data_IF_499457634438
#
_entry.id   IF_499457634438
#
_cell.length_a   1.000
_cell.length_b   1.000
_cell.length_c   1.000
_cell.angle_alpha   90.00
_cell.angle_beta   90.00
_cell.angle_gamma   90.00
#
_symmetry.space_group_name_H-M   'P 1'
#
loop_
_entity.id
_entity.type
_entity.pdbx_description
1 polymer ?
#
# COMPACT_ATOMS: atom_id res chain seq x y z
N UNK A 1 25.88 10.22 -33.24
CA UNK A 1 24.44 10.25 -32.77
C UNK A 1 24.33 9.04 -31.66
N UNK A 2 24.84 9.74 -30.13
CA UNK A 2 24.84 8.68 -29.68
C UNK A 2 23.48 8.79 -28.68
N UNK A 3 22.62 7.69 -28.25
CA UNK A 3 21.70 7.35 -27.67
C UNK A 3 21.61 7.89 -25.91
N UNK A 4 21.07 8.32 -25.17
CA UNK A 4 20.85 8.88 -24.09
C UNK A 4 20.16 8.03 -23.29
N UNK A 5 20.65 6.64 -23.07
CA UNK A 5 19.86 6.28 -22.08
C UNK A 5 19.45 6.92 -20.60
N UNK A 6 18.26 6.45 -20.33
CA UNK A 6 17.56 7.52 -19.36
C UNK A 6 17.21 6.25 -18.76
N UNK A 7 18.67 5.52 -17.95
CA UNK A 7 18.19 4.51 -16.38
C UNK A 7 17.40 5.45 -15.11
N UNK A 8 15.95 4.99 -15.31
CA UNK A 8 15.03 5.50 -14.24
C UNK A 8 15.29 4.50 -13.47
N UNK A 9 16.75 4.61 -12.78
CA UNK A 9 16.86 4.01 -11.41
C UNK A 9 15.45 3.94 -10.37
N UNK A 10 14.87 3.12 -10.23
CA UNK A 10 13.59 2.78 -9.02
C UNK A 10 14.56 2.49 -7.64
N UNK A 11 14.97 3.95 -6.97
CA UNK A 11 15.83 3.81 -5.53
C UNK A 11 14.59 3.15 -5.02
N UNK A 12 14.64 1.83 -4.62
CA UNK A 12 14.26 1.68 -2.87
C UNK A 12 14.61 2.07 -1.84
N UNK A 13 14.37 2.79 -1.21
CA UNK A 13 15.33 3.62 -0.08
C UNK A 13 14.93 2.59 1.48
N UNK A 14 16.00 2.04 1.38
CA UNK A 14 15.89 1.05 2.53
C UNK A 14 16.35 2.62 3.48
N UNK A 15 14.72 2.69 3.99
CA UNK A 15 15.06 3.49 5.52
C UNK A 15 15.95 3.15 6.63
N UNK A 16 17.15 2.59 7.13
CA UNK A 16 17.85 2.24 8.05
C UNK A 16 16.76 2.96 9.08
N UNK A 17 15.90 2.69 9.70
CA UNK A 17 15.21 2.58 11.17
C UNK A 17 16.49 2.56 12.29
N UNK A 18 17.25 3.61 13.00
CA UNK A 18 17.91 3.95 13.58
C UNK A 18 17.28 3.01 15.06
N UNK A 19 17.97 2.54 15.66
CA UNK A 19 17.33 1.84 16.87
C UNK A 19 16.91 2.64 17.54
N UNK A 20 15.91 2.83 17.92
CA UNK A 20 15.31 3.77 19.25
C UNK A 20 16.17 3.59 20.45
N UNK A 21 16.74 3.94 21.44
CA UNK A 21 16.92 3.87 22.49
C UNK A 21 15.23 3.39 23.15
N UNK A 22 15.43 2.30 23.67
CA UNK A 22 14.56 2.09 24.78
C UNK A 22 15.12 2.94 26.11
N UNK A 23 14.09 3.62 26.49
CA UNK A 23 13.59 4.78 27.26
C UNK A 23 12.12 4.39 27.23
N UNK A 24 11.35 5.10 28.73
CA UNK A 24 9.83 4.60 28.88
C UNK A 24 8.93 5.45 28.25
N UNK A 25 9.35 5.70 26.89
CA UNK A 25 8.96 6.23 25.68
C UNK A 25 7.54 6.17 25.38
N UNK A 26 6.19 6.78 25.68
CA UNK A 26 4.94 6.01 25.29
C UNK A 26 4.83 7.04 23.33
N UNK A 27 4.65 6.15 22.87
CA UNK A 27 4.87 5.91 21.82
C UNK A 27 3.81 6.65 20.82
N UNK A 28 2.90 7.58 21.40
CA UNK A 28 1.65 9.17 21.09
C UNK A 28 1.70 10.24 22.46
N UNK A 29 1.72 11.29 21.95
CA UNK A 29 1.46 12.47 22.95
C UNK A 29 0.18 12.73 23.00
N UNK A 30 -0.62 13.10 23.68
CA UNK A 30 -1.87 13.96 23.93
C UNK A 30 -1.94 14.88 24.12
N UNK A 31 -2.06 16.11 23.27
CA UNK A 31 -2.29 17.53 24.19
C UNK A 31 -3.79 18.03 24.19
N UNK A 32 -3.97 18.05 25.91
CA UNK A 32 -5.39 18.14 26.19
C UNK A 32 -5.06 20.13 27.30
N UNK A 33 -5.94 20.79 26.57
CA UNK A 33 -5.61 22.28 27.06
C UNK A 33 -4.26 22.58 27.53
N UNK A 34 -3.49 22.48 26.61
CA UNK A 34 -1.63 22.36 26.88
C UNK A 34 -0.90 21.42 27.43
N UNK A 35 -2.15 20.32 27.93
CA UNK A 35 -1.03 19.73 28.98
C UNK A 35 -0.53 18.37 27.65
N UNK A 36 0.36 17.99 28.13
CA UNK A 36 0.84 17.33 27.21
C UNK A 36 1.41 15.58 28.21
N UNK A 37 0.66 14.78 27.46
CA UNK A 37 0.67 13.18 28.49
C UNK A 37 1.25 12.20 27.27
N UNK A 38 2.35 11.14 27.50
CA UNK A 38 2.25 10.23 26.55
C UNK A 38 1.07 9.18 27.06
N UNK A 39 0.76 8.29 25.50
CA UNK A 39 -0.20 6.95 26.01
C UNK A 39 0.27 6.31 24.78
N UNK A 40 -0.06 4.63 25.43
CA UNK A 40 0.04 3.80 24.28
C UNK A 40 -0.96 3.04 23.65
N UNK A 41 -1.25 2.63 22.65
CA UNK A 41 -2.61 1.73 22.39
C UNK A 41 -3.03 0.66 23.40
N UNK A 42 -4.18 0.79 23.96
CA UNK A 42 -4.69 -0.11 25.05
C UNK A 42 -4.36 0.36 26.21
N UNK A 43 -3.57 1.61 26.32
CA UNK A 43 -3.61 2.78 27.59
C UNK A 43 -5.06 3.28 27.48
N UNK A 44 -5.68 3.90 29.14
CA UNK A 44 -5.80 4.39 29.94
C UNK A 44 -5.76 5.40 30.84
N UNK A 45 -6.23 6.89 30.13
CA UNK A 45 -5.38 7.83 30.93
C UNK A 45 -6.92 8.68 31.82
N UNK A 46 -6.95 8.47 33.22
CA UNK A 46 -7.35 9.20 33.90
C UNK A 46 -7.09 10.83 34.54
N UNK A 47 -7.62 11.64 34.22
CA UNK A 47 -7.19 12.60 34.66
C UNK A 47 -8.30 13.93 34.87
N UNK A 48 -7.82 14.87 35.83
CA UNK A 48 -8.72 15.94 36.31
C UNK A 48 -8.08 17.13 35.86
N UNK A 49 -9.11 17.96 34.96
CA UNK A 49 -8.61 19.25 34.30
C UNK A 49 -8.78 20.23 35.39
N UNK A 50 -8.41 21.15 35.24
CA UNK A 50 -7.86 22.81 35.74
C UNK A 50 -9.49 23.32 36.36
N UNK A 51 -10.55 23.26 35.70
CA UNK A 51 -12.07 23.18 35.83
C UNK A 51 -12.79 22.46 36.67
N UNK A 52 -11.63 21.20 37.67
CA UNK A 52 -12.19 20.17 37.79
C UNK A 52 -12.71 19.20 37.45
N UNK A 53 -12.81 19.35 35.89
CA UNK A 53 -13.68 17.60 35.28
C UNK A 53 -12.91 16.54 35.47
N UNK A 54 -13.29 15.52 35.55
CA UNK A 54 -12.87 14.33 35.20
C UNK A 54 -12.75 13.81 33.63
N UNK A 55 -11.68 13.81 33.22
CA UNK A 55 -11.93 12.93 32.34
C UNK A 55 -10.99 11.99 31.80
N UNK A 56 -11.45 10.54 31.35
CA UNK A 56 -11.16 9.56 30.75
C UNK A 56 -10.47 9.12 29.44
N UNK A 57 -9.63 8.97 29.07
CA UNK A 57 -9.43 9.14 27.88
C UNK A 57 -8.76 7.64 27.05
N UNK A 58 -9.33 6.89 26.35
CA UNK A 58 -8.51 5.80 25.78
C UNK A 58 -8.21 5.85 24.47
N UNK A 59 -6.79 5.23 24.17
CA UNK A 59 -6.15 4.84 22.83
C UNK A 59 -6.33 3.80 22.27
N UNK A 60 -7.02 3.80 21.65
CA UNK A 60 -7.47 1.95 21.04
C UNK A 60 -6.84 2.03 19.70
N UNK A 61 -6.35 1.33 18.30
CA UNK A 61 -6.39 1.13 17.76
C UNK A 61 -7.06 0.64 16.75
N UNK A 62 -7.53 1.23 15.69
CA UNK A 62 -8.68 0.68 14.38
C UNK A 62 -8.49 -0.44 14.32
N UNK A 63 -9.08 -1.56 14.44
CA UNK A 63 -9.04 -3.15 13.54
C UNK A 63 -8.77 -2.56 12.12
N UNK A 64 -9.67 -1.77 11.10
CA UNK A 64 -10.24 -1.38 10.17
C UNK A 64 -9.82 0.48 9.82
N UNK A 65 -8.66 0.27 8.69
CA UNK A 65 -8.88 1.94 8.63
C UNK A 65 -8.69 2.00 6.93
N UNK A 66 -10.16 2.87 6.83
CA UNK A 66 -10.12 3.58 5.45
C UNK A 66 -9.17 4.12 4.66
N UNK A 67 -8.22 4.07 3.97
CA UNK A 67 -7.63 4.77 3.26
C UNK A 67 -8.23 5.55 2.22
N UNK A 68 -7.90 7.28 1.57
CA UNK A 68 -8.53 7.70 0.67
C UNK A 68 -7.29 8.58 0.08
N UNK A 69 -7.27 7.80 -1.47
CA UNK A 69 -6.98 8.97 -2.37
C UNK A 69 -7.40 9.95 -3.27
N UNK A 70 -6.94 10.49 -4.32
CA UNK A 70 -7.45 11.20 -4.96
C UNK A 70 -8.88 11.31 -5.91
N UNK A 71 -8.35 9.90 -5.96
CA UNK A 71 -9.41 9.04 -7.31
C UNK A 71 -10.47 7.73 -6.66
N UNK A 72 -9.58 6.96 -5.62
CA UNK A 72 -9.68 5.68 -5.08
C UNK A 72 -10.07 5.88 -3.15
N UNK A 73 -10.23 4.83 -3.01
CA UNK A 73 -10.68 4.58 -1.35
C UNK A 73 -10.29 2.89 -1.23
N UNK A 74 -9.52 2.55 0.23
CA UNK A 74 -9.98 1.11 0.16
C UNK A 74 -9.66 0.87 1.73
N UNK A 75 -10.17 -0.33 2.41
CA UNK A 75 -9.75 -0.92 3.58
C UNK A 75 -8.79 -1.38 3.82
N UNK A 76 -8.14 -0.98 4.81
CA UNK A 76 -6.94 -2.07 5.40
C UNK A 76 -6.84 -2.20 6.82
N UNK A 77 -6.17 -2.83 7.12
CA UNK A 77 -5.84 -3.37 8.39
C UNK A 77 -4.83 -2.26 8.93
N UNK A 78 -5.23 -0.96 10.47
CA UNK A 78 -5.26 -0.88 11.27
C UNK A 78 -3.87 -0.73 11.47
N UNK A 79 -3.35 -1.66 11.63
CA UNK A 79 -1.95 -2.11 12.12
C UNK A 79 -0.87 -1.51 11.06
N UNK A 80 -1.65 -1.28 9.51
CA UNK A 80 -0.23 -1.25 8.57
C UNK A 80 -0.55 0.17 8.23
N UNK A 81 0.35 0.86 7.87
CA UNK A 81 0.00 2.46 7.18
C UNK A 81 0.57 2.44 5.75
N UNK A 82 -0.23 2.98 5.39
CA UNK A 82 -0.16 3.70 3.63
C UNK A 82 0.91 4.82 3.43
N UNK A 83 2.05 4.03 2.71
CA UNK A 83 3.01 5.25 1.84
C UNK A 83 2.80 5.86 1.10
N UNK A 84 2.61 7.29 1.03
CA UNK A 84 2.57 8.59 -0.45
C UNK A 84 3.61 8.48 -0.81
N UNK A 85 3.95 8.44 -2.50
CA UNK A 85 5.46 8.73 -2.50
C UNK A 85 4.32 9.47 -4.16
N UNK A 86 5.50 10.71 -4.44
CA UNK A 86 5.33 11.34 -5.70
C UNK A 86 6.20 10.72 -6.65
N UNK A 87 5.75 10.20 -7.89
CA UNK A 87 7.05 9.32 -8.51
C UNK A 87 7.39 10.52 -9.67
N UNK A 88 6.72 11.74 -9.60
CA UNK A 88 7.10 12.58 -11.21
C UNK A 88 5.52 13.21 -11.47
N UNK A 89 5.30 14.17 -11.50
CA UNK A 89 4.40 15.48 -12.03
C UNK A 89 2.64 14.78 -12.09
N UNK A 90 2.98 14.00 -12.75
CA UNK A 90 1.54 13.17 -13.26
C UNK A 90 1.31 11.71 -12.52
N UNK A 91 1.81 11.26 -11.77
CA UNK A 91 1.86 10.18 -10.89
C UNK A 91 1.80 9.76 -9.03
N UNK A 92 0.75 9.79 -8.69
CA UNK A 92 0.99 9.79 -7.19
C UNK A 92 0.97 8.16 -6.78
N UNK A 93 1.94 7.40 -6.21
CA UNK A 93 1.67 6.19 -5.63
C UNK A 93 1.73 5.76 -4.23
N UNK A 94 0.77 5.11 -3.83
CA UNK A 94 0.85 4.64 -2.58
C UNK A 94 0.58 3.28 -1.99
N UNK A 95 1.34 2.71 -1.52
CA UNK A 95 2.34 1.74 -1.11
C UNK A 95 1.57 0.89 0.40
N UNK A 96 1.43 -0.16 0.23
CA UNK A 96 0.96 -0.59 2.13
C UNK A 96 1.75 -2.14 1.83
N UNK A 97 2.91 -2.37 2.28
CA UNK A 97 3.60 -3.45 2.02
C UNK A 97 3.77 -4.52 3.92
N UNK A 98 3.63 -5.57 4.18
CA UNK A 98 3.62 -6.07 4.74
C UNK A 98 5.21 -6.39 5.59
N UNK A 99 5.59 -6.63 6.39
CA UNK A 99 7.19 -7.10 6.74
C UNK A 99 7.33 -8.79 6.60
N UNK A 100 6.20 -9.45 5.63
CA UNK A 100 6.50 -10.57 5.34
C UNK A 100 6.20 -10.58 3.53
N UNK A 101 6.22 -9.35 3.13
CA UNK A 101 6.02 -9.15 1.58
C UNK A 101 5.00 -9.28 1.00
N UNK A 102 3.91 -9.43 1.50
CA UNK A 102 2.45 -9.28 0.81
C UNK A 102 2.46 -7.43 0.68
N UNK A 103 1.67 -6.89 -0.45
CA UNK A 103 2.04 -5.85 -1.17
C UNK A 103 0.91 -5.38 -1.63
N UNK A 104 0.19 -3.91 -1.51
CA UNK A 104 -0.67 -3.54 -2.17
C UNK A 104 0.08 -1.91 -2.63
N UNK A 105 0.00 -1.76 -3.91
CA UNK A 105 0.10 -0.78 -4.46
C UNK A 105 -0.92 0.06 -5.33
N UNK A 106 -1.14 1.13 -5.31
CA UNK A 106 -2.13 1.83 -5.99
C UNK A 106 -1.20 3.06 -6.78
N UNK A 107 -1.53 3.11 -7.85
CA UNK A 107 -1.00 4.25 -8.90
C UNK A 107 -2.40 5.47 -9.09
N UNK A 108 -2.37 6.40 -8.95
CA UNK A 108 -3.14 7.71 -9.92
C UNK A 108 -2.27 8.47 -10.79
N UNK A 109 -2.74 8.27 -12.19
CA UNK A 109 -1.94 9.00 -13.24
C UNK A 109 -3.42 9.92 -13.70
N UNK A 110 -2.66 11.29 -13.74
CA UNK A 110 -3.31 12.27 -14.78
C UNK A 110 -2.17 12.10 -16.38
N UNK A 111 -3.38 12.59 -17.06
CA UNK A 111 -3.41 12.93 -18.59
C UNK A 111 -2.66 11.11 -19.25
N UNK A 112 -2.75 10.55 -18.42
CA UNK A 112 -2.43 9.06 -19.03
C UNK A 112 -3.94 8.00 -18.61
N UNK A 113 -3.77 7.15 -19.58
CA UNK A 113 -4.90 5.60 -18.96
C UNK A 113 -4.10 4.84 -18.78
N UNK A 114 -4.31 4.26 -17.32
CA UNK A 114 -2.65 3.31 -16.93
C UNK A 114 -3.43 1.96 -17.57
N UNK A 115 -4.45 1.83 -17.98
CA UNK A 115 -4.98 0.42 -18.51
C UNK A 115 -4.11 -0.09 -19.76
N UNK A 116 -3.34 0.92 -20.16
CA UNK A 116 -2.51 0.49 -21.67
C UNK A 116 -0.62 -0.11 -21.11
N UNK A 117 -0.53 0.21 -19.73
CA UNK A 117 0.50 0.11 -18.95
C UNK A 117 0.61 -1.24 -18.45
N UNK A 118 -0.30 -1.84 -18.12
CA UNK A 118 -0.46 -2.88 -16.88
C UNK A 118 0.76 -4.00 -17.35
N UNK A 119 1.04 -4.51 -18.55
CA UNK A 119 2.19 -5.56 -19.09
C UNK A 119 3.61 -5.21 -18.33
N UNK A 120 3.90 -3.49 -18.98
CA UNK A 120 5.54 -3.04 -18.78
C UNK A 120 5.22 -2.49 -17.34
N UNK A 121 4.31 -2.33 -15.67
CA UNK A 121 4.33 -2.42 -14.52
C UNK A 121 4.69 -4.02 -14.15
N UNK A 122 4.19 -4.66 -14.77
CA UNK A 122 4.32 -6.04 -14.53
C UNK A 122 5.50 -6.08 -14.92
N UNK A 123 5.76 -5.86 -15.69
CA UNK A 123 7.56 -6.23 -16.59
C UNK A 123 8.28 -5.94 -15.51
N UNK A 124 8.36 -4.39 -15.08
CA UNK A 124 9.15 -3.85 -14.19
C UNK A 124 9.18 -4.10 -12.84
N UNK A 125 7.92 -4.81 -12.33
CA UNK A 125 7.92 -5.62 -10.97
C UNK A 125 8.33 -7.03 -10.72
N UNK A 126 8.23 -7.85 -12.22
CA UNK A 126 9.51 -9.33 -12.26
C UNK A 126 10.58 -9.19 -12.59
N UNK A 127 11.17 -8.21 -13.54
CA UNK A 127 12.45 -8.38 -13.89
C UNK A 127 13.76 -8.37 -12.71
N UNK A 128 13.78 -8.49 -11.61
CA UNK A 128 14.92 -9.00 -10.69
C UNK A 128 14.28 -10.57 -10.75
N UNK A 129 13.24 -10.96 -10.45
CA UNK A 129 12.86 -12.55 -10.42
C UNK A 129 13.77 -12.99 -11.37
N UNK A 130 12.82 -12.56 -12.89
CA UNK A 130 13.61 -13.01 -14.49
C UNK A 130 15.66 -13.18 -14.29
N UNK A 131 15.91 -11.66 -13.83
CA UNK A 131 16.88 -11.96 -13.93
C UNK A 131 18.05 -12.87 -12.82
N UNK A 132 17.30 -13.48 -11.95
CA UNK A 132 17.17 -14.56 -10.93
C UNK A 132 17.26 -15.99 -11.35
N UNK A 133 16.74 -15.85 -12.81
CA UNK A 133 16.35 -17.11 -13.41
C UNK A 133 14.90 -17.75 -13.09
N UNK A 134 14.08 -17.03 -12.45
CA UNK A 134 12.89 -17.92 -12.02
C UNK A 134 11.83 -17.80 -13.34
N UNK A 135 10.87 -18.99 -13.54
CA UNK A 135 10.12 -18.86 -14.31
C UNK A 135 8.82 -17.78 -14.25
N UNK A 136 8.59 -17.58 -15.15
CA UNK A 136 7.06 -16.52 -15.11
C UNK A 136 6.50 -17.27 -15.99
N UNK A 137 5.06 -17.20 -15.83
CA UNK A 137 3.25 -17.78 -16.02
C UNK A 137 2.93 -16.35 -16.02
N UNK A 138 1.86 -15.73 -17.29
CA UNK A 138 1.21 -14.84 -16.88
C UNK A 138 -0.15 -14.78 -18.35
N UNK A 139 -1.02 -14.37 -18.09
CA UNK A 139 -2.65 -14.55 -17.86
C UNK A 139 -3.36 -12.95 -18.11
N UNK A 140 -3.91 -12.85 -19.15
CA UNK A 140 -4.88 -11.73 -18.68
C UNK A 140 -6.15 -12.00 -17.43
N UNK A 141 -6.25 -10.81 -16.63
CA UNK A 141 -7.07 -10.70 -16.20
C UNK A 141 -8.16 -9.14 -15.85
N UNK A 142 -9.19 -10.10 -15.11
CA UNK A 142 -10.07 -8.61 -14.90
C UNK A 142 -10.88 -8.78 -13.61
N UNK A 143 -11.08 -7.48 -12.51
CA UNK A 143 -11.79 -7.63 -11.60
C UNK A 143 -12.53 -6.96 -11.40
N UNK A 144 -14.19 -6.79 -10.68
CA UNK A 144 -15.47 -6.17 -10.72
C UNK A 144 -15.12 -5.72 -9.34
N UNK A 145 -15.31 -3.91 -8.88
CA UNK A 145 -15.05 -3.92 -7.89
C UNK A 145 -16.38 -3.16 -7.53
N UNK A 146 -16.78 -2.62 -6.41
CA UNK A 146 -17.20 -1.64 -5.65
C UNK A 146 -17.80 -0.74 -6.49
N UNK A 147 -19.30 -0.54 -6.77
CA UNK A 147 -20.01 0.37 -7.53
C UNK A 147 -19.52 -0.34 -9.04
N UNK A 148 -19.48 -1.57 -9.26
CA UNK A 148 -19.57 -1.77 -10.64
C UNK A 148 -18.46 -1.43 -11.74
N UNK A 149 -17.80 -1.28 -11.40
CA UNK A 149 -15.90 -0.45 -11.91
C UNK A 149 -15.77 -1.63 -12.47
N UNK A 150 -15.16 -1.96 -13.41
CA UNK A 150 -14.14 -3.08 -13.62
C UNK A 150 -12.65 -3.02 -14.54
N UNK A 151 -11.82 -3.60 -13.44
CA UNK A 151 -10.29 -3.02 -13.83
C UNK A 151 -10.03 -4.32 -14.85
N UNK A 152 -8.87 -4.09 -16.05
CA UNK A 152 -8.54 -4.81 -16.74
C UNK A 152 -7.09 -4.93 -16.43
N UNK A 153 -6.33 -6.20 -16.76
CA UNK A 153 -4.91 -6.60 -16.51
C UNK A 153 -4.43 -7.66 -16.66
N UNK A 154 -3.57 -7.57 -15.97
CA UNK A 154 -2.33 -9.24 -15.85
C UNK A 154 -2.54 -9.71 -14.72
N UNK A 155 -2.18 -10.89 -14.58
CA UNK A 155 -1.83 -12.02 -12.97
C UNK A 155 -0.63 -12.58 -13.90
N UNK A 156 0.39 -12.92 -12.57
CA UNK A 156 1.54 -13.39 -12.80
C UNK A 156 1.93 -14.12 -11.81
N UNK A 157 3.12 -15.40 -12.14
CA UNK A 157 3.54 -16.10 -11.39
C UNK A 157 4.80 -16.41 -11.26
N UNK A 158 6.05 -15.63 -10.92
CA UNK A 158 7.20 -16.33 -10.75
C UNK A 158 7.75 -17.22 -9.71
N UNK A 159 8.01 -18.22 -10.12
CA UNK A 159 8.57 -19.34 -9.65
C UNK A 159 9.90 -19.63 -9.68
N UNK A 160 10.71 -19.26 -8.57
CA UNK A 160 12.31 -20.28 -8.35
C UNK A 160 11.75 -21.47 -8.09
N UNK A 161 13.49 -22.40 -7.14
CA UNK A 161 13.50 -23.72 -6.39
C UNK A 161 12.80 -23.42 -5.03
N UNK A 162 12.54 -22.08 -4.45
CA UNK A 162 12.66 -22.22 -3.03
C UNK A 162 11.30 -20.69 -3.10
N UNK A 163 10.66 -20.41 -3.96
CA UNK A 163 9.96 -19.50 -3.81
C UNK A 163 8.92 -18.83 -5.27
N UNK A 164 7.82 -18.71 -4.86
CA UNK A 164 6.54 -18.63 -5.71
C UNK A 164 5.82 -17.67 -5.43
N UNK A 165 6.14 -16.60 -6.91
CA UNK A 165 4.97 -15.28 -5.89
C UNK A 165 4.06 -15.03 -7.21
N UNK A 166 3.10 -14.53 -6.06
CA UNK A 166 1.62 -13.88 -7.06
C UNK A 166 1.58 -12.26 -7.39
N UNK A 167 1.31 -11.90 -8.45
CA UNK A 167 1.29 -10.54 -9.00
C UNK A 167 -0.40 -9.99 -9.67
N UNK A 168 -0.84 -9.39 -9.19
CA UNK A 168 -2.07 -8.66 -10.37
C UNK A 168 -2.04 -7.57 -10.44
N UNK A 169 -1.88 -7.40 -11.58
CA UNK A 169 -2.27 -5.49 -11.87
C UNK A 169 -3.22 -5.80 -13.16
N UNK A 170 -3.91 -4.17 -12.30
CA UNK A 170 -4.88 -4.02 -13.08
C UNK A 170 -5.25 -2.48 -13.15
N UNK A 171 -6.12 -2.24 -14.06
CA UNK A 171 -5.77 -0.70 -14.10
C UNK A 171 -7.35 -0.63 -14.87
N UNK A 172 -7.77 0.60 -14.51
CA UNK A 172 -9.33 1.41 -15.41
C UNK A 172 -8.78 3.29 -15.51
N UNK A 173 -9.50 3.89 -16.33
CA UNK A 173 -8.61 5.37 -16.80
C UNK A 173 -9.58 5.68 -17.85
N UNK A 174 -9.21 6.79 -17.85
CA UNK A 174 -9.75 7.70 -19.32
C UNK A 174 -8.74 8.46 -19.93
N UNK A 175 -8.92 9.11 -21.25
CA UNK A 175 -7.61 9.42 -21.18
C UNK A 175 -6.56 10.59 -20.67
N UNK A 176 -7.53 11.13 -19.91
CA UNK A 176 -6.84 11.99 -18.98
C UNK A 176 -6.74 11.36 -17.60
N UNK A 177 -6.54 10.45 -17.42
CA UNK A 177 -6.23 9.69 -15.99
C UNK A 177 -6.67 8.46 -15.85
N UNK A 178 -6.09 7.80 -14.61
CA UNK A 178 -7.41 6.79 -14.46
C UNK A 178 -6.09 5.99 -12.95
N UNK A 179 -6.64 4.74 -12.62
CA UNK A 179 -5.73 4.21 -11.27
C UNK A 179 -5.60 2.95 -11.81
N UNK A 180 -4.29 2.35 -11.57
CA UNK A 180 -3.72 1.36 -11.43
C UNK A 180 -3.63 0.63 -9.98
N UNK A 181 -3.88 -0.54 -10.02
CA UNK A 181 -3.59 -1.49 -8.69
C UNK A 181 -2.54 -2.52 -9.14
N UNK A 182 -1.76 -2.84 -8.10
CA UNK A 182 -0.47 -3.66 -8.19
C UNK A 182 -1.11 -4.36 -6.83
N UNK A 183 -1.32 -5.83 -6.61
CA UNK A 183 -1.01 -6.87 -5.60
C UNK A 183 0.04 -7.82 -5.98
N UNK A 184 0.86 -7.87 -4.58
CA UNK A 184 1.41 -8.97 -4.68
C UNK A 184 1.96 -9.81 -3.58
N UNK A 185 2.15 -11.00 -3.56
CA UNK A 185 1.98 -11.83 -1.94
C UNK A 185 3.06 -13.25 -2.30
N UNK A 186 3.76 -13.47 -1.81
CA UNK A 186 4.57 -15.08 -1.52
C UNK A 186 3.21 -16.05 -1.45
N UNK A 187 3.24 -16.97 -2.12
CA UNK A 187 2.24 -18.37 -2.07
C UNK A 187 2.11 -18.60 -0.54
N UNK A 188 3.22 -18.86 -0.15
CA UNK A 188 3.13 -19.52 1.71
C UNK A 188 3.02 -18.81 2.71
N UNK A 189 2.79 -17.24 2.16
CA UNK A 189 2.20 -16.21 3.18
C UNK A 189 0.89 -15.91 2.79
N UNK A 190 0.20 -16.46 1.78
CA UNK A 190 -1.19 -16.49 1.61
C UNK A 190 -2.47 -17.14 2.68
N UNK A 191 -2.04 -18.11 3.60
CA UNK A 191 -2.56 -18.31 4.76
C UNK A 191 -2.87 -17.11 5.88
N UNK A 192 -1.74 -16.56 6.05
CA UNK A 192 -1.42 -15.37 7.24
C UNK A 192 -2.13 -14.14 6.39
N UNK A 193 -1.77 -13.77 5.02
CA UNK A 193 -1.85 -12.48 4.85
C UNK A 193 -2.46 -12.42 3.65
N UNK A 194 -3.75 -13.36 2.96
CA UNK A 194 -4.54 -13.23 2.07
C UNK A 194 -5.36 -12.65 2.57
N UNK A 195 -6.20 -12.56 3.61
CA UNK A 195 -7.23 -11.46 4.12
C UNK A 195 -7.04 -9.79 4.39
N UNK A 196 -5.49 -9.68 4.03
CA UNK A 196 -5.18 -8.60 3.65
C UNK A 196 -5.60 -7.47 2.69
N UNK A 197 -5.58 -8.91 1.48
CA UNK A 197 -5.47 -8.42 0.23
C UNK A 197 -7.21 -8.38 -0.12
N UNK A 198 -7.76 -9.79 0.14
CA UNK A 198 -9.22 -9.75 0.27
C UNK A 198 -9.71 -8.55 0.82
N UNK A 199 -9.37 -7.85 2.08
CA UNK A 199 -10.07 -6.46 2.74
C UNK A 199 -10.07 -5.39 1.87
N UNK A 200 -8.81 -5.30 0.79
CA UNK A 200 -8.63 -4.11 0.14
C UNK A 200 -9.29 -4.82 -1.10
N UNK A 201 -9.37 -5.28 -1.73
CA UNK A 201 -10.12 -6.21 -2.83
C UNK A 201 -11.72 -5.77 -3.18
N UNK A 202 -12.37 -6.33 -1.52
CA UNK A 202 -13.38 -5.53 -1.47
C UNK A 202 -14.11 -4.50 -1.00
N UNK A 203 -13.65 -3.73 -0.55
CA UNK A 203 -13.43 -2.32 -0.26
C UNK A 203 -12.86 -1.10 -1.13
N UNK A 204 -12.49 -1.86 -2.67
CA UNK A 204 -11.97 -0.56 -3.56
C UNK A 204 -12.90 0.03 -4.03
N UNK A 205 -12.85 1.40 -3.87
CA UNK A 205 -13.76 1.69 -4.68
C UNK A 205 -12.35 2.78 -5.92
N UNK A 206 -13.15 3.09 -6.88
CA UNK A 206 -12.14 3.74 -7.87
C UNK A 206 -13.21 5.16 -8.26
N UNK A 207 -12.72 6.27 -8.51
CA UNK A 207 -14.27 7.40 -8.66
C UNK A 207 -12.96 7.99 -10.14
N UNK A 208 -14.05 8.82 -10.94
CA UNK A 208 -13.70 9.35 -11.80
C UNK A 208 -14.60 11.13 -12.25
#
# INVERSE_FOLDING_TARGET
MRPLCFAAAIAIACLAVAPAKAGDGKGYRLTIDGVEVGINPGDTLDMTMKDGRKLSVALQRSETVTFTGTKFSFDHDGQFSVAKTDLGGTVQQYALITPIGTGIIVQEYKGLNPSSITDFVLQQMVQESINAGAKITKQATQRSITGGVVLKGVKAETSTENDVMDYEIVATGRPDGGVLVATFSNKENIPKEGTILDKMWSSLKVEY
#
